data_IF_691714768967
#
_entry.id   IF_691714768967
#
_cell.length_a   1.000
_cell.length_b   1.000
_cell.length_c   1.000
_cell.angle_alpha   90.00
_cell.angle_beta   90.00
_cell.angle_gamma   90.00
#
_symmetry.space_group_name_H-M   'P 1'
#
loop_
_entity.id
_entity.type
_entity.pdbx_description
1 polymer ?
#
# COMPACT_ATOMS: atom_id res chain seq x y z
N UNK A 1 0.11 11.72 32.63
CA UNK A 1 -0.44 11.24 31.36
C UNK A 1 -0.79 10.06 31.42
N UNK A 2 -1.67 9.93 30.04
CA UNK A 2 -2.54 8.78 30.01
C UNK A 2 -1.79 7.60 29.52
N UNK A 3 -1.95 6.69 30.61
CA UNK A 3 -0.98 5.20 30.45
C UNK A 3 -2.13 4.31 29.31
N UNK A 4 -3.79 4.84 29.48
CA UNK A 4 -4.67 3.70 29.18
C UNK A 4 -4.58 3.11 27.49
N UNK A 5 -3.71 3.47 26.71
CA UNK A 5 -3.07 3.13 25.53
C UNK A 5 -2.09 2.63 25.55
N UNK A 6 -0.88 2.06 25.99
CA UNK A 6 0.30 1.91 26.36
C UNK A 6 0.41 0.10 25.78
N UNK A 7 -0.49 -0.42 25.72
CA UNK A 7 -0.57 -1.76 25.67
C UNK A 7 -1.36 -1.95 23.95
N UNK A 8 -1.65 -1.01 23.27
CA UNK A 8 -2.08 -0.77 21.93
C UNK A 8 -1.33 -1.09 20.94
N UNK A 9 -1.22 -1.71 19.75
CA UNK A 9 -0.28 -2.53 19.20
C UNK A 9 0.15 -1.04 18.75
N UNK A 10 -0.95 0.21 17.76
CA UNK A 10 -0.50 1.30 17.67
C UNK A 10 0.56 1.93 18.44
N UNK A 11 0.54 1.64 20.04
CA UNK A 11 1.73 2.52 20.63
C UNK A 11 2.79 1.98 20.44
N UNK A 12 2.91 0.69 20.31
CA UNK A 12 3.87 -0.35 20.28
C UNK A 12 5.13 -0.07 18.63
N UNK A 13 4.14 -0.06 18.30
CA UNK A 13 4.44 0.30 16.52
C UNK A 13 5.53 1.54 16.58
N UNK A 14 4.96 2.63 16.79
CA UNK A 14 5.10 4.08 17.67
C UNK A 14 5.26 4.56 16.18
N UNK A 15 4.97 6.21 16.52
CA UNK A 15 4.54 7.10 15.26
C UNK A 15 5.62 7.50 14.24
N UNK A 16 6.84 7.21 14.54
CA UNK A 16 7.82 7.10 13.33
C UNK A 16 7.80 5.93 12.10
N UNK A 17 7.55 4.88 12.42
CA UNK A 17 6.94 3.90 11.74
C UNK A 17 5.24 3.98 11.17
N UNK A 18 4.97 4.17 11.63
CA UNK A 18 3.28 4.75 11.37
C UNK A 18 3.17 5.92 10.67
N UNK A 19 3.80 6.98 10.39
CA UNK A 19 4.13 7.81 9.85
C UNK A 19 4.94 7.80 8.63
N UNK A 20 5.45 6.61 8.51
CA UNK A 20 6.53 6.43 7.57
C UNK A 20 5.44 5.21 6.19
N UNK A 21 4.71 4.19 7.14
CA UNK A 21 3.77 3.63 6.46
C UNK A 21 2.82 4.69 5.82
N UNK A 22 2.50 5.81 6.29
CA UNK A 22 1.64 6.43 5.65
C UNK A 22 1.93 7.60 4.49
N UNK A 23 3.26 7.75 4.70
CA UNK A 23 3.91 8.24 3.68
C UNK A 23 3.85 8.17 2.08
N UNK A 24 4.36 6.63 2.75
CA UNK A 24 4.26 5.32 1.44
C UNK A 24 3.15 5.24 0.96
N UNK A 25 2.00 4.78 1.47
CA UNK A 25 0.96 4.66 1.15
C UNK A 25 0.17 6.04 0.15
N UNK A 26 0.56 7.19 0.73
CA UNK A 26 0.22 8.45 -0.10
C UNK A 26 0.76 8.87 -1.13
N UNK A 27 1.99 8.02 -1.29
CA UNK A 27 2.57 7.97 -2.85
C UNK A 27 2.07 6.79 -3.86
N UNK A 28 1.34 5.94 -3.25
CA UNK A 28 -0.01 5.32 -4.11
C UNK A 28 -0.76 5.90 -4.55
N UNK A 29 -1.58 6.31 -3.79
CA UNK A 29 -2.61 7.29 -3.98
C UNK A 29 -2.35 8.86 -5.18
N UNK A 30 -0.97 9.07 -4.78
CA UNK A 30 -0.55 9.88 -5.68
C UNK A 30 -0.34 9.41 -7.46
N UNK A 31 -0.05 8.19 -6.99
CA UNK A 31 0.09 7.19 -8.78
C UNK A 31 -1.18 6.83 -9.28
N UNK A 32 -2.26 6.66 -8.03
CA UNK A 32 -3.36 6.64 -8.36
C UNK A 32 -4.51 7.52 -9.42
N UNK A 33 -4.03 8.45 -8.75
CA UNK A 33 -4.57 9.67 -9.47
C UNK A 33 -4.05 10.45 -10.70
N UNK A 34 -3.12 9.97 -11.31
CA UNK A 34 -2.44 10.11 -12.75
C UNK A 34 -3.45 9.63 -13.54
N UNK A 35 -3.27 10.25 -14.43
CA UNK A 35 -3.63 9.52 -16.33
C UNK A 35 -3.12 8.30 -16.38
N UNK A 36 -3.94 7.20 -17.29
CA UNK A 36 -3.83 5.95 -17.52
C UNK A 36 -3.01 6.00 -18.89
N UNK A 37 -2.07 6.82 -19.06
CA UNK A 37 -1.48 7.12 -20.35
C UNK A 37 0.13 7.60 -19.77
N UNK A 38 0.39 7.24 -18.25
CA UNK A 38 1.78 6.97 -17.95
C UNK A 38 1.81 5.59 -18.13
N UNK A 39 3.14 5.70 -19.03
CA UNK A 39 3.95 4.47 -19.59
C UNK A 39 4.62 3.83 -18.29
N UNK A 40 4.27 2.62 -17.97
CA UNK A 40 4.59 1.91 -16.51
C UNK A 40 3.69 1.77 -15.25
N UNK A 41 2.63 2.80 -15.30
CA UNK A 41 1.58 3.53 -14.21
C UNK A 41 1.31 1.91 -13.37
N UNK A 42 0.54 1.19 -13.98
CA UNK A 42 0.67 -0.28 -13.34
C UNK A 42 1.80 -0.67 -12.54
N UNK A 43 2.79 -0.92 -13.41
CA UNK A 43 4.01 -1.75 -12.71
C UNK A 43 4.32 -0.90 -11.50
N UNK A 44 4.65 0.79 -11.75
CA UNK A 44 4.93 1.01 -10.53
C UNK A 44 3.60 1.13 -9.26
N UNK A 45 2.47 1.26 -9.49
CA UNK A 45 1.48 1.09 -8.65
C UNK A 45 1.80 -0.67 -7.65
N UNK A 46 1.80 -1.52 -8.75
CA UNK A 46 1.56 -3.14 -8.08
C UNK A 46 3.55 -3.07 -7.43
N UNK A 47 4.14 -2.31 -7.85
CA UNK A 47 5.58 -2.51 -7.05
C UNK A 47 5.57 -1.59 -5.70
N UNK A 48 4.95 -0.56 -5.71
CA UNK A 48 4.87 0.45 -4.61
C UNK A 48 4.12 -0.67 -3.41
N UNK A 49 2.79 -0.98 -4.01
CA UNK A 49 1.72 -1.87 -2.96
C UNK A 49 2.59 -2.92 -2.41
N UNK A 50 3.38 -3.86 -3.16
CA UNK A 50 4.66 -4.44 -2.86
C UNK A 50 5.26 -4.19 -1.75
N UNK A 51 6.35 -3.04 -1.95
CA UNK A 51 6.85 -2.22 -1.04
C UNK A 51 6.27 -2.21 0.46
N UNK A 52 5.23 -1.96 0.08
CA UNK A 52 4.56 -1.22 1.41
C UNK A 52 3.71 -2.95 2.62
N UNK A 53 3.13 -3.73 1.77
CA UNK A 53 2.85 -5.16 1.82
C UNK A 53 4.00 -5.51 2.64
N UNK A 54 5.21 -5.58 1.92
CA UNK A 54 6.52 -6.38 2.66
C UNK A 54 7.09 -5.68 3.81
N UNK A 55 7.17 -4.16 3.87
CA UNK A 55 8.10 -3.32 5.06
C UNK A 55 6.92 -3.76 6.29
N UNK A 56 6.04 -3.31 5.96
CA UNK A 56 4.68 -3.51 7.21
C UNK A 56 4.01 -4.14 7.71
N UNK A 57 4.78 -5.70 8.28
CA UNK A 57 3.85 -6.90 8.62
C UNK A 57 2.71 -6.44 9.47
N UNK A 58 2.74 -5.22 10.27
CA UNK A 58 1.30 -5.05 11.28
C UNK A 58 0.23 -4.65 10.55
N UNK A 59 0.37 -4.13 9.26
CA UNK A 59 -0.61 -3.26 8.52
C UNK A 59 -1.87 -4.22 8.13
N UNK A 60 -1.40 -5.99 8.39
CA UNK A 60 -2.49 -6.74 8.32
C UNK A 60 -3.37 -6.91 9.47
N UNK A 61 -3.32 -6.77 10.66
CA UNK A 61 -3.14 -6.25 11.73
C UNK A 61 -4.85 -6.15 11.90
N UNK A 62 -5.91 -6.67 12.79
CA UNK A 62 -7.61 -5.33 12.68
C UNK A 62 -7.40 -4.16 13.19
N UNK A 63 -6.35 -4.20 14.48
CA UNK A 63 -6.60 -2.86 15.00
C UNK A 63 -5.58 -1.95 14.15
N UNK A 64 -4.92 -2.00 13.21
CA UNK A 64 -4.68 -1.14 12.01
C UNK A 64 -5.40 -1.18 10.81
N UNK A 65 -7.36 -1.53 10.79
CA UNK A 65 -7.84 -1.33 10.32
C UNK A 65 -7.85 -2.13 8.80
N UNK A 66 -6.67 -3.19 8.69
CA UNK A 66 -6.35 -4.34 7.82
C UNK A 66 -6.08 -3.24 6.57
N UNK A 67 -4.94 -2.24 6.68
CA UNK A 67 -4.75 -1.79 5.37
C UNK A 67 -3.97 -2.79 4.64
N UNK A 68 -3.83 -3.87 4.39
CA UNK A 68 -3.27 -4.63 3.64
C UNK A 68 -4.35 -4.97 2.16
N UNK A 69 -5.98 -5.19 2.68
CA UNK A 69 -6.50 -5.79 2.05
C UNK A 69 -6.46 -4.60 1.01
N UNK A 70 -6.84 -2.98 0.89
CA UNK A 70 -6.81 -2.24 0.06
C UNK A 70 -5.29 -2.35 -1.20
N UNK A 71 -4.13 -2.61 -0.34
CA UNK A 71 -3.38 -2.33 -0.93
C UNK A 71 -3.01 -4.00 -2.04
N UNK A 72 -3.76 -5.10 -1.54
CA UNK A 72 -3.44 -6.44 -2.43
C UNK A 72 -4.69 -6.06 -3.11
N UNK A 73 -5.64 -5.36 -3.06
CA UNK A 73 -6.53 -4.97 -4.41
C UNK A 73 -5.79 -3.79 -5.63
N UNK A 74 -5.06 -2.81 -5.45
CA UNK A 74 -4.25 -2.32 -5.95
C UNK A 74 -3.11 -3.31 -6.80
N UNK A 75 -2.12 -3.75 -6.22
CA UNK A 75 -1.85 -4.88 -6.68
C UNK A 75 -1.80 -5.91 -7.59
N UNK A 76 -2.92 -6.59 -7.34
CA UNK A 76 -3.86 -7.58 -8.12
C UNK A 76 -4.34 -6.87 -9.22
N UNK A 77 -5.16 -5.44 -9.49
CA UNK A 77 -5.53 -5.13 -10.38
C UNK A 77 -4.83 -4.39 -10.96
N UNK A 78 -3.76 -3.62 -10.79
CA UNK A 78 -2.55 -3.37 -11.51
C UNK A 78 -1.63 -4.33 -12.61
N UNK A 79 -1.58 -5.56 -11.65
CA UNK A 79 -1.46 -6.88 -12.28
C UNK A 79 -1.60 -7.58 -13.84
N UNK A 80 -2.80 -7.14 -13.35
CA UNK A 80 -4.29 -7.66 -14.29
C UNK A 80 -3.83 -6.71 -15.62
N UNK A 81 -4.16 -5.32 -15.42
CA UNK A 81 -3.36 -4.22 -16.51
C UNK A 81 -2.30 -4.74 -16.96
N UNK A 82 -1.59 -4.56 -16.66
CA UNK A 82 -0.32 -5.05 -17.38
C UNK A 82 -0.60 -6.43 -18.06
N UNK A 83 -1.01 -7.69 -17.54
CA UNK A 83 -1.16 -8.63 -18.34
C UNK A 83 -2.21 -8.90 -19.45
N UNK A 84 -3.15 -7.83 -19.21
CA UNK A 84 -3.94 -7.63 -20.64
C UNK A 84 -3.03 -6.64 -21.56
N UNK A 85 -2.43 -5.77 -20.95
CA UNK A 85 -1.98 -5.50 -22.38
C UNK A 85 -0.59 -5.88 -23.00
N UNK A 86 0.01 -6.79 -22.16
CA UNK A 86 0.93 -7.79 -22.91
C UNK A 86 0.36 -8.94 -23.66
N UNK A 87 -0.68 -9.20 -23.85
CA UNK A 87 -1.48 -9.43 -25.21
C UNK A 87 -2.33 -9.36 -25.75
N UNK A 88 -1.86 -8.07 -25.91
CA UNK A 88 -2.55 -7.11 -27.13
C UNK A 88 -1.24 -7.31 -27.70
N UNK A 89 0.23 -6.73 -27.45
CA UNK A 89 1.22 -6.54 -27.90
C UNK A 89 2.13 -7.92 -28.52
N UNK A 90 1.49 -9.47 -28.36
CA UNK A 90 1.49 -10.37 -28.79
C UNK A 90 1.47 -11.01 -30.29
#
# INVERSE_FOLDING_TARGET
VNTENSDSLLFKIGNKDIVKAMAECQEIITLLNKEDNYDGLYADISKQSTDVLDAYFWISEPDTSSLNVPLEEFKSTANAAIGEFEKVVQ
#
